data_IF_087904542289
#
_entry.id   IF_087904542289
#
_cell.length_a   1.000
_cell.length_b   1.000
_cell.length_c   1.000
_cell.angle_alpha   90.00
_cell.angle_beta   90.00
_cell.angle_gamma   90.00
#
_symmetry.space_group_name_H-M   'P 1'
#
loop_
_entity.id
_entity.type
_entity.pdbx_description
1 polymer ?
#
# COMPACT_ATOMS: atom_id res chain seq x y z
N UNK A 1 -61.28 -27.69 40.87
CA UNK A 1 -61.17 -27.81 42.27
C UNK A 1 -59.05 -26.91 42.56
N UNK A 2 -59.80 -25.58 43.16
CA UNK A 2 -58.99 -24.58 43.85
C UNK A 2 -57.92 -24.44 43.81
N UNK A 3 -57.85 -23.78 43.44
CA UNK A 3 -57.33 -21.95 44.07
C UNK A 3 -56.63 -22.18 45.51
N UNK A 4 -55.38 -21.59 45.09
CA UNK A 4 -54.92 -21.11 46.57
C UNK A 4 -54.11 -19.09 46.08
N UNK A 5 -54.59 -19.09 46.13
CA UNK A 5 -53.76 -17.48 46.23
C UNK A 5 -52.51 -16.97 47.08
N UNK A 6 -51.56 -16.64 46.97
CA UNK A 6 -50.92 -15.23 47.93
C UNK A 6 -50.19 -14.59 47.01
N UNK A 7 -50.85 -13.17 47.98
CA UNK A 7 -50.40 -12.07 47.47
C UNK A 7 -49.05 -11.11 47.93
N UNK A 8 -48.85 -10.30 47.64
CA UNK A 8 -47.36 -9.81 47.29
C UNK A 8 -46.39 -9.14 48.58
N UNK A 9 -45.08 -9.15 48.78
CA UNK A 9 -44.23 -8.83 49.57
C UNK A 9 -43.22 -7.41 48.53
N UNK A 10 -43.63 -6.20 48.89
CA UNK A 10 -42.71 -4.92 48.90
C UNK A 10 -41.37 -5.25 48.37
N UNK A 11 -41.50 -4.64 47.68
CA UNK A 11 -40.43 -3.43 46.92
C UNK A 11 -39.19 -2.87 48.00
N UNK A 12 -38.46 -2.55 48.55
CA UNK A 12 -37.32 -2.12 48.86
C UNK A 12 -37.05 -1.04 47.60
N UNK A 13 -37.39 -0.04 48.06
CA UNK A 13 -36.95 1.53 47.40
C UNK A 13 -35.73 1.57 47.73
N UNK A 14 -35.14 1.58 46.46
CA UNK A 14 -33.35 2.20 46.47
C UNK A 14 -33.75 3.88 46.08
N UNK A 15 -33.97 4.85 47.13
CA UNK A 15 -33.12 5.95 46.86
C UNK A 15 -31.64 5.86 47.20
N UNK A 16 -31.14 5.30 45.44
CA UNK A 16 -29.97 5.77 46.28
C UNK A 16 -29.28 7.09 45.14
N UNK A 17 -29.84 8.31 45.82
CA UNK A 17 -28.47 9.96 45.25
C UNK A 17 -27.46 9.32 44.65
N UNK A 18 -27.05 9.50 43.46
CA UNK A 18 -25.68 9.09 42.62
C UNK A 18 -25.31 10.67 43.25
N UNK A 19 -24.61 11.18 43.95
CA UNK A 19 -23.58 11.88 43.95
C UNK A 19 -22.92 12.33 42.46
N UNK A 20 -23.25 13.59 41.83
CA UNK A 20 -22.20 13.84 41.09
C UNK A 20 -21.18 13.99 40.90
N UNK A 21 -20.06 12.98 40.72
CA UNK A 21 -18.69 12.26 40.80
C UNK A 21 -18.18 14.13 39.96
N UNK A 22 -17.58 15.35 40.80
CA UNK A 22 -17.00 16.21 39.74
C UNK A 22 -15.98 15.89 38.76
N UNK A 23 -16.23 15.82 37.46
CA UNK A 23 -15.44 15.93 36.87
C UNK A 23 -14.42 16.71 36.96
N UNK A 24 -12.91 16.13 37.19
CA UNK A 24 -11.52 16.89 37.09
C UNK A 24 -11.95 18.24 35.99
N UNK A 25 -12.13 19.34 35.79
CA UNK A 25 -11.95 19.95 34.80
C UNK A 25 -10.16 20.09 34.73
N UNK A 26 -9.50 19.50 33.79
CA UNK A 26 -8.58 19.43 33.45
C UNK A 26 -7.76 20.33 33.34
N UNK A 27 -6.75 20.85 34.24
CA UNK A 27 -6.18 22.06 33.67
C UNK A 27 -5.79 22.62 32.32
N UNK A 28 -5.63 23.65 31.79
CA UNK A 28 -5.14 23.50 30.72
C UNK A 28 -3.25 23.48 30.55
N UNK A 29 -3.29 22.70 29.71
CA UNK A 29 -1.98 22.00 29.59
C UNK A 29 -1.51 23.07 28.97
N UNK A 30 -0.08 23.72 29.86
CA UNK A 30 0.96 24.48 29.40
C UNK A 30 1.67 24.42 28.07
N UNK A 31 1.82 24.81 27.22
CA UNK A 31 2.03 25.24 25.77
C UNK A 31 3.99 24.00 25.62
N UNK A 32 4.41 24.72 26.97
CA UNK A 32 5.58 23.99 27.46
C UNK A 32 5.24 22.50 27.68
N UNK A 33 4.41 21.92 28.50
CA UNK A 33 3.92 20.65 28.62
C UNK A 33 4.15 19.91 27.59
N UNK A 34 3.26 20.49 26.36
CA UNK A 34 2.52 19.96 25.35
C UNK A 34 3.99 19.68 24.59
N UNK A 35 5.01 21.01 24.46
CA UNK A 35 6.40 20.50 23.49
C UNK A 35 6.74 19.33 24.20
N UNK A 36 7.08 19.21 25.21
CA UNK A 36 8.23 18.53 26.18
C UNK A 36 7.29 16.78 25.89
N UNK A 37 5.94 16.77 25.97
CA UNK A 37 5.36 15.21 25.67
C UNK A 37 5.67 15.10 24.46
N UNK A 38 5.72 15.72 23.38
CA UNK A 38 5.70 15.55 21.63
C UNK A 38 6.99 15.38 21.51
N UNK A 39 8.47 16.04 21.74
CA UNK A 39 9.69 15.29 21.99
C UNK A 39 10.24 14.20 22.75
N UNK A 40 9.45 14.32 23.94
CA UNK A 40 9.48 12.96 24.36
C UNK A 40 9.24 11.56 23.44
N UNK A 41 8.00 11.96 23.09
CA UNK A 41 7.15 10.54 21.83
C UNK A 41 8.06 10.73 20.78
N UNK A 42 8.31 11.84 20.34
CA UNK A 42 9.58 11.72 19.04
C UNK A 42 10.92 11.40 19.03
N UNK A 43 11.58 11.46 20.36
CA UNK A 43 12.62 10.45 20.85
C UNK A 43 11.95 9.02 21.39
N UNK A 44 11.16 8.65 21.76
CA UNK A 44 10.72 7.43 22.45
C UNK A 44 10.71 6.63 20.61
N UNK A 45 9.91 7.20 19.77
CA UNK A 45 9.30 6.63 18.09
C UNK A 45 10.17 6.54 17.54
N UNK A 46 11.59 6.93 17.71
CA UNK A 46 12.97 6.85 16.85
C UNK A 46 12.94 5.89 16.38
N UNK A 47 13.20 5.43 15.35
CA UNK A 47 13.27 3.53 14.60
C UNK A 47 12.44 3.01 15.05
N UNK A 48 10.90 3.35 15.41
CA UNK A 48 9.97 2.40 15.87
C UNK A 48 8.91 2.51 14.75
N UNK A 49 9.18 3.46 13.98
CA UNK A 49 7.81 3.94 12.41
C UNK A 49 8.89 3.54 11.24
N UNK A 50 8.40 3.38 9.67
CA UNK A 50 9.08 3.46 8.67
C UNK A 50 9.32 5.33 7.91
N UNK A 51 10.12 5.26 7.80
CA UNK A 51 10.45 6.69 7.45
C UNK A 51 8.94 7.19 6.53
N UNK A 52 8.48 6.44 5.55
CA UNK A 52 7.26 7.16 5.04
C UNK A 52 6.18 7.31 5.58
N UNK A 53 6.00 6.51 6.96
CA UNK A 53 4.98 6.62 7.83
C UNK A 53 5.26 8.17 8.73
N UNK A 54 6.21 8.53 8.89
CA UNK A 54 7.04 9.64 9.66
C UNK A 54 6.97 10.65 8.57
N UNK A 55 7.54 10.57 7.74
CA UNK A 55 6.55 11.77 6.51
C UNK A 55 5.47 11.86 6.19
N UNK A 56 4.93 10.82 6.53
CA UNK A 56 3.11 11.27 6.04
C UNK A 56 2.50 12.01 7.20
N UNK A 57 2.37 11.44 8.66
CA UNK A 57 2.45 12.35 9.73
C UNK A 57 2.62 13.76 9.75
N UNK A 58 3.90 14.27 9.45
CA UNK A 58 4.72 15.83 9.54
C UNK A 58 3.84 16.29 8.77
N UNK A 59 3.18 15.72 7.30
CA UNK A 59 2.80 16.51 6.29
C UNK A 59 1.06 16.21 6.79
N UNK A 60 0.62 15.86 7.14
CA UNK A 60 -0.98 15.51 7.57
C UNK A 60 -0.82 16.79 8.61
N UNK A 61 -0.13 16.12 9.64
CA UNK A 61 0.03 17.14 10.92
C UNK A 61 -0.05 18.36 10.27
N UNK A 62 0.67 19.15 9.38
CA UNK A 62 0.73 20.76 8.90
C UNK A 62 -0.12 20.74 8.25
N UNK A 63 -0.87 19.87 7.52
CA UNK A 63 -2.15 20.66 6.83
C UNK A 63 -3.42 20.65 7.80
N UNK A 64 -3.76 19.62 8.88
CA UNK A 64 -4.30 20.03 9.32
C UNK A 64 -3.87 21.65 10.63
N UNK A 65 -2.78 21.68 10.72
CA UNK A 65 -2.73 22.74 11.48
C UNK A 65 -2.84 24.13 10.94
N UNK A 66 -2.61 24.06 9.54
CA UNK A 66 -3.48 25.33 8.32
C UNK A 66 -4.25 25.41 8.47
N UNK A 67 -5.28 24.20 8.04
CA UNK A 67 -6.77 24.20 8.26
C UNK A 67 -7.11 24.95 9.81
N UNK A 68 -6.43 24.65 10.88
CA UNK A 68 -7.12 24.92 11.84
C UNK A 68 -6.87 26.56 12.34
N UNK A 69 -5.68 26.70 11.65
CA UNK A 69 -5.20 28.53 11.48
C UNK A 69 -6.11 28.93 10.64
N UNK A 70 -6.48 28.93 9.72
CA UNK A 70 -7.69 29.21 8.46
C UNK A 70 -9.00 29.67 9.40
N UNK A 71 -9.42 28.26 9.92
CA UNK A 71 -10.40 28.15 10.96
C UNK A 71 -10.91 29.01 11.98
N UNK A 72 -9.65 29.44 12.74
CA UNK A 72 -9.54 29.90 13.96
C UNK A 72 -10.00 29.01 14.98
N UNK A 73 -9.40 27.78 14.89
CA UNK A 73 -9.66 26.41 15.85
C UNK A 73 -8.42 26.21 16.25
N UNK A 74 -8.36 25.78 17.04
CA UNK A 74 -7.39 25.16 18.22
C UNK A 74 -6.96 23.61 17.39
N UNK A 75 -5.27 23.67 17.18
CA UNK A 75 -4.82 22.25 16.58
C UNK A 75 -4.72 21.40 17.81
N UNK A 76 -4.36 21.84 19.01
CA UNK A 76 -3.74 20.81 20.12
C UNK A 76 -4.39 21.65 21.38
N UNK A 77 -5.21 21.22 22.27
CA UNK A 77 -6.07 19.73 21.83
C UNK A 77 -7.07 20.65 20.95
N UNK A 78 -7.23 19.33 20.01
CA UNK A 78 -8.79 19.52 18.87
C UNK A 78 -9.79 19.34 19.59
N UNK A 79 -10.86 19.96 19.66
CA UNK A 79 -12.14 19.59 20.30
C UNK A 79 -12.97 18.35 18.57
N UNK A 80 -13.59 17.62 19.25
CA UNK A 80 -14.42 16.72 18.20
C UNK A 80 -14.86 17.67 16.99
N UNK A 81 -15.56 18.55 17.46
CA UNK A 81 -16.43 19.17 16.13
C UNK A 81 -15.39 19.98 15.45
N UNK A 82 -14.38 20.67 15.86
CA UNK A 82 -12.84 20.68 15.45
C UNK A 82 -12.54 19.45 13.58
N UNK A 83 -12.42 18.15 14.70
CA UNK A 83 -12.32 17.56 13.74
C UNK A 83 -12.96 16.57 12.86
N UNK A 84 -14.97 16.76 13.15
CA UNK A 84 -15.77 16.52 12.09
C UNK A 84 -15.79 17.73 10.83
N UNK A 85 -15.62 19.05 11.34
CA UNK A 85 -15.37 19.56 10.38
C UNK A 85 -14.40 19.90 9.15
N UNK A 86 -13.28 19.18 9.72
CA UNK A 86 -11.90 19.40 9.27
C UNK A 86 -12.20 17.65 7.93
N UNK A 87 -13.02 16.83 8.77
CA UNK A 87 -13.23 16.01 7.91
C UNK A 87 -14.13 16.03 6.60
N UNK A 88 -15.40 16.70 6.86
CA UNK A 88 -16.24 17.39 5.88
C UNK A 88 -15.02 18.13 4.83
N UNK A 89 -14.65 19.22 5.70
CA UNK A 89 -14.05 20.25 4.49
C UNK A 89 -12.93 19.07 3.26
N UNK A 90 -12.46 18.80 4.17
CA UNK A 90 -11.17 17.34 3.15
C UNK A 90 -11.93 16.57 2.57
N UNK A 91 -13.26 16.18 3.24
CA UNK A 91 -14.04 15.36 1.93
C UNK A 91 -14.26 15.82 0.40
N UNK A 92 -14.06 17.23 0.87
CA UNK A 92 -15.01 17.70 -0.61
C UNK A 92 -13.60 17.94 -1.50
N UNK A 93 -12.21 17.89 -1.33
CA UNK A 93 -11.47 18.02 -1.79
C UNK A 93 -10.14 16.68 -2.18
N UNK A 94 -10.22 15.84 -1.18
CA UNK A 94 -9.13 14.63 -0.69
C UNK A 94 -10.17 13.48 -1.40
N UNK A 95 -9.89 12.22 -1.39
CA UNK A 95 -9.89 10.63 -1.12
C UNK A 95 -10.51 10.01 0.07
N UNK A 96 -11.06 9.48 0.18
CA UNK A 96 -11.82 8.64 1.66
C UNK A 96 -10.13 8.51 1.84
N UNK A 97 -9.09 7.39 1.39
CA UNK A 97 -8.34 7.43 1.94
C UNK A 97 -7.26 7.91 2.05
N UNK A 98 -7.24 9.42 1.98
CA UNK A 98 -6.41 10.49 2.01
C UNK A 98 -7.22 10.94 3.54
N UNK A 99 -8.60 11.35 3.40
CA UNK A 99 -8.85 11.83 5.00
C UNK A 99 -9.14 10.79 5.60
N UNK A 100 -9.07 9.58 5.64
CA UNK A 100 -9.12 8.85 6.78
C UNK A 100 -7.51 8.70 7.42
N UNK A 101 -6.82 9.00 6.75
CA UNK A 101 -5.44 9.07 6.66
C UNK A 101 -5.15 10.27 7.78
N UNK A 102 -5.61 11.21 7.69
CA UNK A 102 -5.39 12.93 7.90
C UNK A 102 -6.08 12.04 9.49
N UNK A 103 -7.04 11.90 9.67
CA UNK A 103 -8.30 11.14 10.93
C UNK A 103 -6.73 10.33 11.47
N UNK A 104 -6.38 9.33 10.99
CA UNK A 104 -5.59 8.54 11.99
C UNK A 104 -4.17 9.13 12.48
N UNK A 105 -3.45 10.71 11.91
CA UNK A 105 -2.31 11.37 11.83
C UNK A 105 -2.81 12.26 13.04
N UNK A 106 -4.16 13.14 13.00
CA UNK A 106 -4.87 13.45 14.27
C UNK A 106 -5.17 13.15 15.69
N UNK A 107 -5.28 11.73 15.41
CA UNK A 107 -5.08 10.53 16.73
C UNK A 107 -4.25 10.24 17.01
N UNK A 108 -3.07 10.06 16.54
CA UNK A 108 -1.62 9.71 16.91
C UNK A 108 -1.06 10.92 17.73
N UNK A 109 -1.28 12.05 16.85
CA UNK A 109 -0.99 13.85 17.07
C UNK A 109 -1.36 13.48 18.71
N UNK A 110 -2.72 13.65 19.07
CA UNK A 110 -3.39 13.93 20.33
C UNK A 110 -2.41 12.58 21.39
N UNK A 111 -2.55 11.52 21.12
CA UNK A 111 -2.10 10.36 21.72
C UNK A 111 -0.68 10.86 21.96
N UNK A 112 0.19 11.28 21.36
CA UNK A 112 2.01 11.68 21.07
C UNK A 112 2.00 13.09 22.38
N UNK A 113 0.45 13.90 22.55
CA UNK A 113 0.52 14.74 23.72
C UNK A 113 0.15 14.40 24.44
N UNK A 114 -0.21 13.42 25.00
CA UNK A 114 -0.92 12.78 26.01
C UNK A 114 -2.54 13.12 26.40
N UNK A 115 -2.79 13.36 25.15
CA UNK A 115 -4.35 14.06 25.20
C UNK A 115 -5.57 13.19 24.78
N UNK A 116 -6.88 13.05 25.14
CA UNK A 116 -8.05 12.73 25.13
C UNK A 116 -7.80 12.59 23.37
N UNK A 117 -8.14 11.02 22.42
CA UNK A 117 -8.07 11.37 20.93
C UNK A 117 -9.42 11.58 20.22
N UNK A 118 -9.67 13.44 19.84
CA UNK A 118 -11.19 14.03 19.85
C UNK A 118 -11.52 12.90 18.41
N UNK A 119 -10.89 11.72 17.34
CA UNK A 119 -11.07 10.90 16.69
C UNK A 119 -12.29 9.92 17.28
N UNK A 120 -12.15 9.58 18.11
CA UNK A 120 -13.33 8.55 18.93
C UNK A 120 -15.01 8.99 18.85
N UNK A 121 -14.90 10.55 19.36
CA UNK A 121 -16.25 10.80 19.26
C UNK A 121 -16.93 10.69 18.05
N UNK A 122 -18.39 10.52 18.54
CA UNK A 122 -19.79 9.91 17.48
C UNK A 122 -19.82 10.95 16.40
N UNK A 123 -19.43 12.07 16.96
CA UNK A 123 -19.99 13.23 15.92
C UNK A 123 -18.72 13.26 14.83
N UNK A 124 -17.14 12.86 15.16
CA UNK A 124 -16.20 12.23 14.06
C UNK A 124 -16.43 11.23 13.29
N UNK A 125 -17.40 10.57 14.08
CA UNK A 125 -17.78 8.98 13.53
C UNK A 125 -18.83 9.28 12.45
N UNK A 126 -19.72 10.04 12.37
CA UNK A 126 -21.17 10.69 11.83
C UNK A 126 -20.36 11.18 10.26
N UNK A 127 -19.29 12.31 10.79
CA UNK A 127 -18.26 12.75 9.76
C UNK A 127 -18.08 12.13 8.77
N UNK A 128 -17.30 10.67 8.91
CA UNK A 128 -16.69 9.64 8.45
C UNK A 128 -17.82 8.86 7.72
N UNK A 129 -18.58 8.83 8.65
CA UNK A 129 -20.18 8.25 7.51
C UNK A 129 -20.38 9.04 6.49
N UNK A 130 -20.78 10.20 6.66
CA UNK A 130 -21.45 10.79 5.56
C UNK A 130 -20.43 10.71 4.43
N UNK A 131 -19.25 10.75 4.88
CA UNK A 131 -17.83 11.49 3.81
C UNK A 131 -18.01 9.64 3.23
N UNK A 132 -18.07 8.45 3.92
CA UNK A 132 -18.19 7.21 2.97
C UNK A 132 -19.64 6.61 2.28
N UNK A 133 -20.66 7.84 2.65
CA UNK A 133 -22.01 7.69 1.77
C UNK A 133 -21.30 8.17 0.53
N UNK A 134 -20.85 9.46 -0.03
CA UNK A 134 -21.07 10.31 -0.45
C UNK A 134 -19.89 9.87 -1.59
N UNK A 135 -18.63 9.13 -0.96
CA UNK A 135 -17.64 8.86 -2.11
C UNK A 135 -17.53 7.45 -2.23
N UNK A 136 -18.14 6.68 -1.56
CA UNK A 136 -18.18 4.94 -1.43
C UNK A 136 -17.15 4.46 -1.37
N UNK A 137 -16.84 3.43 -0.39
CA UNK A 137 -16.05 2.49 -0.58
C UNK A 137 -14.78 2.04 -1.00
N UNK A 138 -15.35 1.69 -2.64
CA UNK A 138 -14.38 0.92 -3.10
C UNK A 138 -13.56 1.72 -3.88
N UNK A 139 -12.23 1.70 -3.69
CA UNK A 139 -10.80 1.99 -3.83
C UNK A 139 -10.56 1.89 -5.47
N UNK A 140 -10.09 2.76 -6.72
CA UNK A 140 -9.60 2.43 -7.28
C UNK A 140 -8.82 1.06 -7.56
N UNK A 141 -8.34 0.27 -8.22
CA UNK A 141 -7.72 -0.63 -8.45
C UNK A 141 -6.91 0.07 -9.11
N UNK A 142 -5.39 -0.07 -9.60
CA UNK A 142 -4.11 -0.31 -10.28
C UNK A 142 -4.50 -0.86 -11.73
N UNK A 143 -4.17 -0.01 -12.98
CA UNK A 143 -4.32 -1.05 -13.89
C UNK A 143 -3.64 -1.86 -14.08
N UNK A 144 -3.99 -3.14 -14.34
CA UNK A 144 -3.21 -4.96 -14.55
C UNK A 144 -2.29 -4.84 -15.56
N UNK A 145 -0.85 -4.80 -15.33
CA UNK A 145 -0.26 -5.34 -16.19
C UNK A 145 0.33 -6.94 -16.42
N UNK A 146 -0.78 -7.89 -17.22
CA UNK A 146 -0.94 -9.27 -17.14
C UNK A 146 0.50 -9.61 -17.99
N UNK A 147 0.77 -10.81 -18.07
CA UNK A 147 1.62 -11.74 -18.74
C UNK A 147 1.92 -11.10 -20.76
N UNK A 148 0.33 -10.42 -20.65
CA UNK A 148 0.36 -10.34 -22.22
C UNK A 148 1.11 -9.20 -22.50
N UNK A 149 0.58 -8.20 -21.34
CA UNK A 149 1.17 -6.57 -20.98
C UNK A 149 2.93 -6.96 -21.08
N UNK A 150 3.42 -7.91 -20.31
CA UNK A 150 4.36 -8.19 -19.85
C UNK A 150 5.80 -8.28 -21.52
N UNK A 151 5.16 -9.27 -21.99
CA UNK A 151 5.44 -9.49 -23.17
C UNK A 151 5.55 -8.76 -24.03
N UNK A 152 4.42 -7.76 -23.98
CA UNK A 152 4.69 -6.69 -25.43
C UNK A 152 5.71 -5.55 -24.65
N UNK A 153 5.78 -5.11 -23.19
CA UNK A 153 6.68 -4.47 -22.91
C UNK A 153 8.57 -5.34 -23.28
N UNK A 154 8.34 -6.14 -22.72
CA UNK A 154 9.57 -7.17 -22.92
C UNK A 154 10.39 -6.72 -24.90
N UNK A 155 9.38 -7.08 -25.57
CA UNK A 155 9.67 -6.59 -27.30
C UNK A 155 10.44 -5.70 -27.30
N UNK A 156 9.78 -4.61 -27.07
CA UNK A 156 10.29 -3.24 -26.94
C UNK A 156 11.50 -2.70 -26.58
N UNK A 157 12.15 -3.60 -26.13
CA UNK A 157 13.65 -3.27 -25.44
C UNK A 157 14.99 -4.54 -26.23
N UNK A 158 14.23 -4.94 -27.55
CA UNK A 158 15.23 -6.16 -28.32
C UNK A 158 16.37 -5.61 -28.41
N UNK A 159 17.69 -6.18 -28.98
CA UNK A 159 18.86 -5.72 -29.43
C UNK A 159 18.50 -4.79 -30.77
N UNK A 160 17.84 -5.05 -31.84
CA UNK A 160 17.80 -4.30 -33.34
C UNK A 160 16.97 -3.08 -32.45
N UNK A 161 15.69 -2.57 -31.50
CA UNK A 161 15.22 -1.49 -31.29
C UNK A 161 16.56 -0.40 -30.03
N UNK A 162 17.21 -1.48 -29.63
CA UNK A 162 18.18 -0.59 -28.93
C UNK A 162 19.01 -0.14 -30.04
N UNK A 163 19.95 -1.03 -30.76
CA UNK A 163 20.79 -0.92 -32.08
C UNK A 163 20.37 0.82 -32.21
N UNK A 164 19.50 0.76 -32.88
CA UNK A 164 19.10 1.96 -33.27
C UNK A 164 19.04 3.27 -32.90
N UNK A 165 18.61 2.90 -30.85
CA UNK A 165 18.93 4.48 -30.24
C UNK A 165 20.07 4.30 -30.04
N UNK A 166 20.93 3.66 -30.06
CA UNK A 166 22.42 4.18 -30.04
C UNK A 166 23.07 5.20 -31.16
N UNK A 167 22.45 4.14 -32.54
CA UNK A 167 22.83 5.43 -33.92
C UNK A 167 22.05 6.86 -33.55
N UNK A 168 21.29 6.83 -32.84
CA UNK A 168 20.88 7.97 -32.16
C UNK A 168 20.88 9.00 -31.14
N UNK A 169 22.37 8.66 -30.68
CA UNK A 169 23.26 8.99 -29.59
C UNK A 169 22.89 8.15 -28.32
N UNK A 170 21.63 7.77 -28.21
CA UNK A 170 21.72 7.45 -26.87
C UNK A 170 22.32 6.00 -26.79
N UNK A 171 23.53 6.29 -25.88
CA UNK A 171 24.72 5.32 -25.58
C UNK A 171 24.20 4.35 -24.37
N UNK A 172 23.01 5.01 -23.50
CA UNK A 172 22.47 4.15 -22.35
C UNK A 172 21.60 3.41 -22.16
N UNK A 173 21.01 3.85 -23.43
CA UNK A 173 19.64 3.08 -24.09
C UNK A 173 19.81 1.51 -23.90
N UNK A 174 21.00 0.67 -24.09
CA UNK A 174 21.09 -0.86 -23.78
C UNK A 174 21.20 -1.18 -22.86
N UNK A 175 21.79 -0.51 -21.40
CA UNK A 175 22.00 -1.19 -20.29
C UNK A 175 20.89 -0.72 -19.15
N UNK A 176 19.73 0.88 -19.86
CA UNK A 176 18.72 0.92 -18.92
C UNK A 176 17.40 0.21 -19.70
N UNK A 177 17.50 -0.55 -21.18
CA UNK A 177 16.32 -1.19 -21.56
C UNK A 177 17.11 -3.30 -20.76
N UNK A 178 18.23 -3.55 -20.43
CA UNK A 178 18.24 -4.39 -19.66
C UNK A 178 17.90 -4.76 -18.31
N UNK A 179 18.39 -3.55 -17.61
CA UNK A 179 17.95 -3.16 -16.55
C UNK A 179 16.02 -3.45 -16.44
N UNK A 180 15.72 -2.14 -17.17
CA UNK A 180 13.72 -2.76 -16.92
C UNK A 180 13.28 -4.18 -17.46
N UNK A 181 13.74 -4.64 -18.26
CA UNK A 181 13.70 -5.50 -18.73
C UNK A 181 13.74 -6.77 -17.57
N UNK A 182 14.95 -7.08 -16.93
CA UNK A 182 15.02 -7.60 -15.55
C UNK A 182 13.92 -7.24 -14.38
N UNK A 183 13.63 -5.76 -14.23
CA UNK A 183 12.70 -5.25 -12.79
C UNK A 183 11.35 -5.35 -13.62
N UNK A 184 10.83 -5.46 -14.55
CA UNK A 184 9.80 -6.14 -15.41
C UNK A 184 9.10 -7.43 -15.16
N UNK A 185 10.29 -8.09 -15.49
CA UNK A 185 10.00 -9.74 -15.05
C UNK A 185 10.21 -9.88 -13.70
N UNK A 186 10.85 -9.52 -13.12
CA UNK A 186 10.78 -9.70 -11.66
C UNK A 186 9.86 -9.39 -10.94
N UNK A 187 9.37 -7.78 -11.40
CA UNK A 187 8.28 -7.66 -10.57
C UNK A 187 6.62 -8.19 -10.89
N UNK A 188 6.55 -9.04 -12.26
CA UNK A 188 5.75 -9.97 -12.33
C UNK A 188 5.62 -11.34 -11.75
N UNK A 189 6.87 -11.87 -11.92
CA UNK A 189 7.30 -13.16 -11.22
C UNK A 189 6.54 -13.02 -9.47
N UNK A 190 7.51 -12.01 -8.75
CA UNK A 190 7.45 -12.49 -7.46
C UNK A 190 6.33 -11.22 -6.73
N UNK A 191 5.57 -10.57 -7.57
CA UNK A 191 4.32 -9.75 -6.63
C UNK A 191 4.86 -8.92 -6.04
N UNK A 192 6.07 -8.54 -5.88
CA UNK A 192 6.55 -7.53 -4.69
C UNK A 192 5.77 -5.92 -5.25
N UNK A 193 6.17 -5.30 -3.69
CA UNK A 193 5.59 -3.90 -3.66
C UNK A 193 6.92 -3.66 -4.37
N UNK A 194 7.10 -2.00 -5.18
CA UNK A 194 7.47 -0.94 -5.46
C UNK A 194 9.09 -0.94 -4.75
N UNK A 195 9.24 -0.80 -3.23
CA UNK A 195 10.62 -0.54 -2.56
C UNK A 195 10.50 -1.81 -2.01
N UNK A 196 9.76 -2.66 -2.18
CA UNK A 196 10.33 -4.37 -1.83
C UNK A 196 11.51 -4.70 -3.16
N UNK A 197 10.92 -4.31 -4.51
CA UNK A 197 11.59 -5.04 -5.99
C UNK A 197 13.18 -4.07 -5.57
N UNK A 198 12.87 -2.61 -5.25
CA UNK A 198 13.91 -2.22 -5.56
C UNK A 198 14.85 -1.85 -3.91
N UNK A 199 14.91 -3.11 -3.32
CA UNK A 199 15.24 -3.34 -2.06
C UNK A 199 16.29 -4.59 -2.23
N UNK A 200 15.99 -5.46 -3.17
CA UNK A 200 16.96 -6.76 -3.85
C UNK A 200 18.20 -6.62 -4.02
N UNK A 201 19.00 -7.44 -3.82
CA UNK A 201 20.42 -7.62 -3.69
C UNK A 201 20.67 -8.67 -4.42
N UNK A 202 21.96 -8.64 -5.18
CA UNK A 202 22.08 -9.55 -6.04
C UNK A 202 22.71 -11.11 -5.06
N UNK A 203 23.44 -11.17 -4.19
CA UNK A 203 23.74 -11.57 -2.75
C UNK A 203 22.19 -12.75 -2.34
N UNK A 204 21.36 -12.33 -2.58
CA UNK A 204 20.09 -13.30 -1.96
C UNK A 204 19.53 -13.72 -3.48
N UNK A 205 20.32 -13.34 -4.51
CA UNK A 205 19.82 -14.51 -5.49
C UNK A 205 20.45 -15.67 -5.44
N UNK A 206 19.57 -16.94 -5.80
CA UNK A 206 20.31 -18.11 -5.88
C UNK A 206 19.55 -18.94 -7.25
N UNK A 207 20.23 -19.22 -7.98
CA UNK A 207 19.85 -20.08 -9.13
C UNK A 207 19.71 -21.90 -9.18
N UNK A 208 18.52 -22.07 -9.36
CA UNK A 208 18.17 -23.26 -9.51
C UNK A 208 18.85 -24.19 -11.40
N UNK A 209 19.31 -25.44 -10.89
CA UNK A 209 19.63 -26.62 -11.78
C UNK A 209 18.99 -26.17 -13.41
N UNK A 210 16.93 -25.85 -12.98
CA UNK A 210 16.25 -25.99 -14.42
C UNK A 210 16.88 -24.71 -14.67
N UNK A 211 17.53 -23.98 -14.33
CA UNK A 211 17.66 -22.14 -15.26
C UNK A 211 16.70 -21.64 -14.17
N UNK A 212 15.45 -22.13 -13.81
CA UNK A 212 14.59 -20.84 -12.65
C UNK A 212 15.90 -20.77 -11.67
N UNK A 213 15.29 -19.67 -10.60
CA UNK A 213 15.55 -19.01 -9.58
C UNK A 213 14.68 -19.00 -8.33
N UNK A 214 15.33 -18.63 -7.28
CA UNK A 214 14.79 -17.90 -6.36
C UNK A 214 15.17 -16.75 -5.76
N UNK A 215 14.89 -15.35 -5.00
CA UNK A 215 15.27 -14.50 -4.95
C UNK A 215 15.04 -14.11 -3.11
N UNK A 216 15.48 -13.89 -1.81
CA UNK A 216 15.02 -13.54 -0.40
C UNK A 216 14.66 -12.35 -0.52
N UNK A 217 14.01 -12.01 -0.21
CA UNK A 217 13.15 -10.43 0.24
C UNK A 217 13.44 -10.26 1.74
N UNK A 218 14.29 -9.80 1.97
CA UNK A 218 15.04 -9.34 3.93
C UNK A 218 13.90 -8.58 4.36
N UNK A 219 13.53 -7.86 3.75
CA UNK A 219 11.98 -7.14 4.58
C UNK A 219 11.04 -6.43 3.56
N UNK A 220 10.17 -7.15 4.34
CA UNK A 220 8.54 -6.26 3.50
C UNK A 220 7.74 -5.53 4.59
N UNK A 221 6.94 -4.44 3.88
CA UNK A 221 5.76 -4.08 4.58
C UNK A 221 4.69 -4.85 5.33
N UNK A 222 4.46 -5.97 5.25
CA UNK A 222 3.97 -6.45 6.21
C UNK A 222 4.52 -7.51 6.99
N UNK A 223 6.44 -7.56 6.46
CA UNK A 223 7.21 -8.13 7.75
C UNK A 223 8.39 -7.29 8.02
N UNK A 224 8.04 -6.79 9.05
CA UNK A 224 8.66 -5.55 9.62
C UNK A 224 10.19 -6.03 11.13
N UNK A 225 9.92 -7.35 11.07
CA UNK A 225 10.95 -8.21 11.92
C UNK A 225 11.87 -8.34 11.42
N UNK A 226 11.44 -8.98 10.08
CA UNK A 226 12.77 -9.25 8.79
C UNK A 226 12.93 -10.96 8.46
N UNK A 227 11.85 -11.71 8.63
CA UNK A 227 11.51 -12.92 9.16
C UNK A 227 12.04 -13.18 7.69
N UNK A 228 11.97 -12.64 6.19
CA UNK A 228 11.91 -12.46 4.95
C UNK A 228 11.19 -13.15 4.14
N UNK A 229 10.91 -13.36 3.32
CA UNK A 229 9.92 -13.84 2.00
C UNK A 229 11.43 -14.61 0.80
N UNK A 230 10.95 -15.91 0.73
CA UNK A 230 11.95 -16.46 -0.54
C UNK A 230 10.69 -16.13 -1.87
N UNK A 231 11.03 -15.38 -2.71
CA UNK A 231 10.09 -15.26 -4.23
C UNK A 231 10.81 -16.47 -5.04
N UNK A 232 10.07 -16.74 -6.11
CA UNK A 232 10.43 -17.79 -7.56
C UNK A 232 10.61 -16.78 -8.32
N UNK A 233 11.67 -17.31 -9.31
CA UNK A 233 11.93 -16.63 -10.48
C UNK A 233 11.89 -17.48 -11.36
N UNK A 234 10.93 -17.50 -12.41
CA UNK A 234 11.41 -18.02 -14.01
C UNK A 234 12.46 -18.33 -14.44
N UNK A 235 13.00 -19.27 -15.64
CA UNK A 235 14.26 -19.02 -16.30
C UNK A 235 14.25 -18.34 -16.96
N UNK A 236 13.15 -17.52 -17.90
CA UNK A 236 13.35 -16.53 -19.02
C UNK A 236 13.12 -14.89 -17.81
N UNK A 237 12.83 -14.82 -16.32
CA UNK A 237 13.19 -13.95 -15.75
C UNK A 237 15.19 -14.34 -15.43
N UNK A 238 15.50 -14.95 -14.95
CA UNK A 238 16.57 -15.55 -14.52
C UNK A 238 17.51 -15.09 -15.70
N UNK A 239 17.06 -15.27 -17.15
CA UNK A 239 18.21 -14.60 -18.11
C UNK A 239 17.92 -13.28 -18.08
N UNK A 240 16.95 -12.72 -17.83
CA UNK A 240 17.08 -10.96 -18.32
C UNK A 240 18.08 -10.66 -16.75
N UNK A 241 17.78 -11.17 -15.92
CA UNK A 241 18.62 -10.55 -14.71
C UNK A 241 20.23 -10.51 -15.08
N UNK A 242 20.33 -12.03 -15.84
CA UNK A 242 22.23 -12.61 -16.22
C UNK A 242 22.59 -11.55 -17.29
N UNK A 243 21.73 -11.25 -18.32
CA UNK A 243 21.98 -10.17 -19.00
C UNK A 243 22.28 -8.90 -18.72
N UNK A 244 21.27 -8.50 -17.93
CA UNK A 244 21.54 -7.12 -16.98
C UNK A 244 22.63 -7.08 -16.57
N UNK A 245 23.12 -8.16 -15.12
CA UNK A 245 24.70 -8.39 -14.48
C UNK A 245 25.65 -8.13 -14.94
N UNK A 246 25.79 -8.93 -16.26
CA UNK A 246 26.83 -9.19 -17.66
C UNK A 246 27.02 -7.85 -17.89
N UNK A 247 25.98 -6.88 -18.19
CA UNK A 247 26.29 -6.08 -19.39
C UNK A 247 26.73 -4.93 -18.31
N UNK A 248 25.81 -4.97 -16.92
CA UNK A 248 26.39 -3.60 -16.01
C UNK A 248 28.05 -4.03 -15.22
N UNK A 249 28.33 -4.84 -15.55
CA UNK A 249 29.19 -5.42 -14.67
C UNK A 249 29.03 -5.17 -13.40
N UNK A 250 28.09 -5.93 -12.85
CA UNK A 250 27.48 -6.02 -11.21
C UNK A 250 27.61 -7.45 -10.60
N UNK A 251 28.07 -7.88 -9.74
CA UNK A 251 28.77 -9.41 -9.06
C UNK A 251 28.00 -8.97 -7.43
N UNK A 252 27.92 -8.19 -6.93
CA UNK A 252 27.29 -7.76 -5.78
C UNK A 252 26.17 -6.46 -5.52
N UNK A 253 25.75 -6.32 -4.15
CA UNK A 253 24.62 -5.34 -3.54
C UNK A 253 23.62 -5.07 -4.41
N UNK A 254 22.73 -3.65 -4.57
CA UNK A 254 21.38 -3.37 -4.69
C UNK A 254 21.88 -3.97 -6.54
N UNK A 255 20.85 -5.19 -6.68
CA UNK A 255 19.98 -5.36 -7.95
C UNK A 255 19.88 -4.75 -8.69
N UNK A 256 18.82 -3.67 -8.70
CA UNK A 256 18.37 -2.57 -9.93
C UNK A 256 19.30 -1.11 -9.08
N UNK A 257 19.98 -0.55 -9.92
CA UNK A 257 20.54 0.25 -9.92
C UNK A 257 20.28 1.61 -10.64
N UNK A 258 20.35 2.90 -10.65
CA UNK A 258 19.98 3.95 -11.63
C UNK A 258 21.06 3.97 -12.14
N UNK A 259 20.88 4.89 -13.70
CA UNK A 259 22.26 4.99 -14.79
C UNK A 259 22.19 6.36 -14.83
N UNK A 260 23.01 6.94 -15.16
CA UNK A 260 23.32 8.47 -15.71
C UNK A 260 23.07 8.60 -16.96
N UNK A 261 22.88 10.06 -17.68
CA UNK A 261 22.71 9.97 -18.77
C UNK A 261 23.72 9.60 -19.82
N UNK A 262 25.32 9.22 -19.37
CA UNK A 262 26.49 9.09 -19.82
C UNK A 262 25.99 7.40 -19.81
N UNK A 263 25.26 6.56 -19.13
CA UNK A 263 25.07 5.23 -19.34
C UNK A 263 25.89 4.35 -17.86
N UNK A 264 26.75 5.08 -16.41
CA UNK A 264 27.32 5.40 -15.55
C UNK A 264 26.08 4.25 -15.12
N UNK A 265 26.46 3.34 -14.53
CA UNK A 265 25.42 2.58 -13.59
C UNK A 265 26.09 3.33 -12.25
N UNK A 266 24.93 3.61 -11.15
CA UNK A 266 24.87 3.70 -10.05
C UNK A 266 25.63 3.08 -8.57
N UNK A 267 25.88 3.69 -7.41
CA UNK A 267 26.24 2.16 -6.58
C UNK A 267 24.99 1.85 -5.73
N UNK A 268 24.39 3.18 -5.48
CA UNK A 268 22.79 2.99 -4.53
C UNK A 268 21.62 2.34 -5.35
N UNK A 269 20.69 1.99 -4.75
CA UNK A 269 19.41 1.03 -5.08
C UNK A 269 18.68 2.33 -5.67
N UNK A 270 18.21 1.68 -7.19
CA UNK A 270 16.97 2.79 -7.90
C UNK A 270 15.86 3.00 -6.55
N UNK A 271 15.44 4.17 -6.97
CA UNK A 271 14.62 4.83 -6.25
C UNK A 271 13.12 4.49 -6.37
N UNK A 272 12.19 4.02 -5.54
CA UNK A 272 10.90 3.29 -5.50
C UNK A 272 9.99 3.83 -6.41
N UNK A 273 10.27 5.03 -7.02
CA UNK A 273 9.16 5.87 -7.94
C UNK A 273 9.84 5.52 -9.30
N UNK A 274 11.22 5.11 -9.16
CA UNK A 274 11.09 5.13 -10.53
C UNK A 274 10.58 3.75 -11.72
N UNK A 275 10.17 2.86 -10.53
CA UNK A 275 9.64 1.49 -10.62
C UNK A 275 8.10 2.15 -11.62
N UNK A 276 7.61 2.94 -10.94
CA UNK A 276 6.41 3.31 -11.81
C UNK A 276 6.88 4.10 -13.43
N UNK A 277 7.56 5.21 -13.29
CA UNK A 277 7.76 5.67 -14.51
C UNK A 277 8.26 4.84 -15.47
N UNK A 278 9.42 3.48 -15.24
CA UNK A 278 10.14 2.33 -15.90
C UNK A 278 8.29 1.67 -16.70
N UNK A 279 7.33 1.03 -15.56
CA UNK A 279 5.92 0.56 -16.54
C UNK A 279 5.62 1.70 -17.17
N UNK A 280 5.43 2.98 -16.75
CA UNK A 280 4.99 4.15 -17.88
C UNK A 280 5.09 4.05 -19.28
N UNK A 281 6.77 4.21 -19.26
CA UNK A 281 7.10 4.38 -20.49
C UNK A 281 7.09 2.81 -21.14
N UNK A 282 7.55 1.78 -20.89
CA UNK A 282 7.17 0.62 -21.24
C UNK A 282 6.01 0.32 -21.86
N UNK A 283 4.76 0.68 -21.02
CA UNK A 283 3.73 0.42 -21.71
C UNK A 283 3.09 1.55 -22.97
N UNK A 284 3.91 2.77 -23.11
CA UNK A 284 3.85 3.23 -23.35
C UNK A 284 4.66 3.31 -24.97
N UNK A 285 5.87 2.74 -24.77
CA UNK A 285 6.55 2.22 -25.82
C UNK A 285 5.93 1.03 -26.76
N UNK A 286 5.21 -0.10 -25.77
CA UNK A 286 4.19 -1.13 -26.22
C UNK A 286 3.34 -1.01 -27.16
N UNK A 287 2.83 0.05 -27.04
CA UNK A 287 1.38 0.73 -27.22
C UNK A 287 0.34 0.03 -27.00
N UNK A 288 0.16 -0.54 -25.38
CA UNK A 288 -0.83 -1.01 -24.32
C UNK A 288 -1.76 -0.16 -24.68
N UNK A 289 -2.71 -0.40 -25.04
CA UNK A 289 -4.17 0.37 -24.50
C UNK A 289 -4.50 -0.09 -23.16
N UNK A 290 -4.61 0.92 -22.14
CA UNK A 290 -4.55 1.07 -20.70
C UNK A 290 -5.77 2.10 -20.52
N UNK A 291 -6.96 1.94 -19.20
CA UNK A 291 -7.96 2.70 -19.36
C UNK A 291 -6.62 3.76 -18.31
N UNK A 292 -5.75 3.38 -17.69
CA UNK A 292 -5.12 3.99 -17.01
C UNK A 292 -3.73 3.93 -16.67
N UNK A 293 -2.58 4.72 -16.63
CA UNK A 293 -1.38 5.01 -16.38
C UNK A 293 -0.94 3.94 -14.81
N UNK A 294 -0.05 2.92 -15.81
CA UNK A 294 0.57 2.07 -14.56
C UNK A 294 1.31 2.66 -13.36
N UNK A 295 1.27 1.62 -12.34
CA UNK A 295 1.39 2.22 -11.37
C UNK A 295 2.42 1.39 -10.92
N UNK A 296 3.46 1.22 -9.33
CA UNK A 296 4.44 0.34 -8.98
C UNK A 296 3.06 -0.95 -8.41
N UNK A 297 1.60 -0.70 -8.54
CA UNK A 297 1.69 -1.65 -8.33
C UNK A 297 0.51 -2.51 -9.24
N UNK A 298 1.06 -2.56 -10.82
CA UNK A 298 0.57 -3.29 -11.89
C UNK A 298 0.58 -4.36 -12.20
N UNK A 299 1.77 -4.82 -11.90
CA UNK A 299 2.30 -6.30 -12.16
C UNK A 299 1.94 -6.93 -11.08
N UNK A 300 1.85 -6.94 -9.77
CA UNK A 300 1.01 -7.10 -8.93
C UNK A 300 -0.40 -7.69 -9.21
N UNK A 301 -1.40 -7.07 -9.69
CA UNK A 301 -2.33 -7.10 -9.88
C UNK A 301 -3.16 -7.95 -11.07
N UNK A 302 -1.77 -7.74 -12.24
CA UNK A 302 -1.57 -8.41 -13.43
C UNK A 302 -1.69 -10.13 -13.15
N UNK A 303 -0.34 -10.36 -12.63
CA UNK A 303 0.05 -11.85 -12.61
C UNK A 303 -1.07 -12.33 -11.35
N UNK A 304 -1.43 -11.43 -10.38
CA UNK A 304 -2.43 -12.17 -9.55
C UNK A 304 -4.06 -12.25 -10.32
N UNK A 305 -4.09 -11.19 -11.32
CA UNK A 305 -5.17 -11.97 -12.09
C UNK A 305 -5.05 -13.11 -13.48
N UNK A 306 -4.08 -13.20 -13.70
CA UNK A 306 -3.11 -14.54 -14.41
C UNK A 306 -3.31 -15.97 -13.26
N UNK A 307 -2.99 -15.57 -12.31
CA UNK A 307 -2.98 -16.91 -11.60
C UNK A 307 -4.86 -17.13 -11.30
N UNK A 308 -5.34 -16.57 -10.70
CA UNK A 308 -6.65 -16.76 -11.09
C UNK A 308 -8.01 -17.14 -12.45
N UNK A 309 -6.81 -16.64 -13.10
CA UNK A 309 -7.25 -16.66 -14.65
C UNK A 309 -6.61 -18.58 -15.00
N UNK A 310 -5.47 -18.53 -14.48
CA UNK A 310 -4.80 -19.64 -14.40
C UNK A 310 -5.77 -21.01 -13.72
N UNK A 311 -6.62 -20.57 -13.01
CA UNK A 311 -7.47 -21.69 -12.00
C UNK A 311 -6.99 -21.49 -10.78
N UNK A 312 -5.97 -20.91 -10.58
CA UNK A 312 -4.92 -21.30 -9.27
C UNK A 312 -6.24 -20.80 -7.41
N UNK A 313 -5.79 -21.35 -6.61
CA UNK A 313 -6.90 -21.15 -5.29
C UNK A 313 -6.35 -19.68 -4.81
N UNK A 314 -6.97 -19.57 -3.57
CA UNK A 314 -7.09 -17.98 -3.72
C UNK A 314 -5.66 -18.19 -2.20
N UNK A 315 -5.67 -19.43 -1.83
CA UNK A 315 -4.18 -19.50 -0.41
C UNK A 315 -2.89 -19.38 -1.72
N UNK A 316 -3.13 -19.96 -2.73
CA UNK A 316 -1.84 -20.15 -3.78
C UNK A 316 -1.40 -19.08 -3.75
N UNK A 317 -2.36 -17.59 -4.05
CA UNK A 317 -1.93 -16.64 -4.51
C UNK A 317 -1.59 -15.88 -3.50
N UNK A 318 -2.18 -16.53 -2.80
CA UNK A 318 -1.80 -15.30 -1.51
C UNK A 318 -0.18 -15.93 -0.72
N UNK A 319 0.19 -17.15 -0.79
CA UNK A 319 1.40 -17.18 -0.64
C UNK A 319 2.38 -17.16 -1.36
N UNK A 320 2.18 -16.77 -3.04
CA UNK A 320 2.66 -16.21 -4.20
C UNK A 320 2.90 -14.20 -3.74
N UNK A 321 1.81 -13.55 -3.54
CA UNK A 321 2.66 -12.05 -3.00
C UNK A 321 2.16 -12.08 -1.58
N UNK A 322 2.90 -12.94 -0.85
CA UNK A 322 2.82 -12.59 0.73
C UNK A 322 1.63 -12.01 1.33
N UNK A 323 0.26 -12.10 1.21
CA UNK A 323 -0.50 -11.44 1.71
C UNK A 323 -0.91 -12.47 2.96
N UNK A 324 -1.03 -11.67 4.19
CA UNK A 324 -1.27 -12.77 5.47
C UNK A 324 -3.07 -12.24 5.51
N UNK A 325 -3.87 -11.85 4.62
CA UNK A 325 -5.28 -11.86 4.74
C UNK A 325 -5.91 -11.17 2.85
N UNK A 326 -6.99 -12.39 2.94
CA UNK A 326 -7.72 -12.71 1.72
C UNK A 326 -8.38 -11.43 0.60
N UNK A 327 -8.43 -10.39 1.46
CA UNK A 327 -9.14 -9.33 1.27
C UNK A 327 -8.45 -8.39 -0.36
N UNK A 328 -7.59 -8.24 -0.24
CA UNK A 328 -6.20 -7.34 -1.43
C UNK A 328 -6.37 -8.73 -2.56
N UNK A 329 -5.67 -10.29 -2.24
CA UNK A 329 -6.13 -10.70 -3.47
C UNK A 329 -7.43 -11.53 -3.95
N UNK A 330 -8.67 -11.16 -3.27
CA UNK A 330 -10.09 -11.48 -4.28
C UNK A 330 -10.21 -10.23 -4.61
N UNK A 331 -9.72 -9.06 -4.30
CA UNK A 331 -10.42 -8.17 -4.95
C UNK A 331 -9.64 -8.00 -5.99
N UNK A 332 -8.87 -8.42 -6.41
CA UNK A 332 -7.74 -8.04 -7.43
C UNK A 332 -8.69 -8.91 -8.61
N UNK A 333 -8.51 -10.07 -7.85
CA UNK A 333 -9.37 -11.27 -8.63
C UNK A 333 -11.07 -11.49 -8.94
N UNK A 334 -11.09 -10.04 -8.32
CA UNK A 334 -12.98 -10.36 -8.34
C UNK A 334 -14.18 -10.36 -9.22
N UNK A 335 -13.52 -9.61 -10.56
CA UNK A 335 -13.98 -9.43 -11.94
C UNK A 335 -14.27 -11.25 -12.25
N UNK A 336 -12.76 -11.75 -12.16
CA UNK A 336 -12.43 -13.32 -13.00
C UNK A 336 -13.77 -14.76 -12.06
N UNK A 337 -13.20 -14.15 -10.62
CA UNK A 337 -13.74 -14.89 -9.98
C UNK A 337 -14.96 -14.81 -10.22
N UNK A 338 -16.09 -14.05 -10.47
CA UNK A 338 -17.43 -13.86 -10.46
C UNK A 338 -17.96 -14.47 -11.74
N UNK A 339 -17.05 -14.25 -12.78
CA UNK A 339 -17.25 -14.94 -14.26
C UNK A 339 -16.76 -16.61 -14.40
N UNK A 340 -16.37 -16.97 -13.26
CA UNK A 340 -16.08 -18.54 -12.79
C UNK A 340 -16.64 -19.11 -11.40
N UNK A 341 -17.46 -18.13 -10.94
CA UNK A 341 -17.84 -18.36 -9.80
C UNK A 341 -19.20 -19.56 -9.57
N UNK A 342 -19.38 -19.63 -8.57
CA UNK A 342 -21.14 -20.29 -8.58
C UNK A 342 -21.92 -20.29 -9.23
N UNK A 343 -22.52 -18.77 -9.85
CA UNK A 343 -23.83 -18.37 -10.01
C UNK A 343 -23.25 -19.30 -11.84
N UNK A 344 -21.83 -18.41 -12.33
CA UNK A 344 -21.99 -18.95 -13.80
C UNK A 344 -22.14 -20.54 -13.99
N UNK A 345 -21.63 -21.39 -12.89
CA UNK A 345 -21.28 -23.08 -12.69
C UNK A 345 -23.20 -23.52 -12.59
N UNK A 346 -23.88 -22.61 -11.97
CA UNK A 346 -24.94 -22.91 -12.01
C UNK A 346 -26.20 -22.38 -13.30
N UNK A 347 -25.65 -21.65 -13.57
CA UNK A 347 -26.04 -20.96 -15.05
C UNK A 347 -25.85 -22.72 -16.06
N UNK A 348 -24.72 -22.77 -16.45
CA UNK A 348 -24.13 -23.70 -17.09
C UNK A 348 -24.69 -25.06 -17.16
N UNK A 349 -25.12 -25.74 -15.37
CA UNK A 349 -26.23 -26.14 -14.98
C UNK A 349 -27.53 -26.64 -15.40
N UNK A 350 -27.90 -25.15 -15.31
CA UNK A 350 -29.57 -24.77 -16.36
C UNK A 350 -29.31 -24.37 -17.57
N UNK A 351 -28.21 -24.89 -18.43
CA UNK A 351 -28.18 -24.25 -19.43
C UNK A 351 -28.48 -22.89 -19.85
N UNK A 352 -28.25 -21.96 -19.34
CA UNK A 352 -28.34 -20.51 -19.35
C UNK A 352 -27.17 -19.63 -19.98
N UNK A 353 -26.17 -20.44 -19.82
CA UNK A 353 -24.80 -20.29 -20.53
C UNK A 353 -23.93 -20.68 -21.73
#
# INVERSE_FOLDING_TARGET
MELDTADPASEPSRDASAVPVPQAEALPLSSELLIERLEGHARAARGAFADNTVRAFAADSRIFAAWCREAGRAMLPATPDTVAAFVDAQAELKSRATVERYRSSIAALHRAAGLQNPCADEIVRLAVKRMNRAKGRRQKQAEPLNRGSIERMLTVMTPERLHRRVLEGKHSAPLIALRNAALVAVAYDTLLRRSELVSLYIEDLHKGDDGSGTVLVRRSKADQEGEGAIKYLAPDTMAHIAAWLAAAGLESGPLFRPLTKGGRVGASALGDKEVARVFRALATAAGLKLSRLPSGHSTRVGATQDMFAAGFELLEVMQAGSWKTPAMPARYGERLRAQRGAARKLATLQNRA
#
